data_IF_071498380643
#
_entry.id   IF_071498380643
#
_cell.length_a   1.000
_cell.length_b   1.000
_cell.length_c   1.000
_cell.angle_alpha   90.00
_cell.angle_beta   90.00
_cell.angle_gamma   90.00
#
_symmetry.space_group_name_H-M   'P 1'
#
loop_
_entity.id
_entity.type
_entity.pdbx_description
1 polymer ?
#
# COMPACT_ATOMS: atom_id res chain seq x y z
N UNK A 1 31.03 -32.05 -6.26
CA UNK A 1 30.54 -30.90 -7.59
C UNK A 1 29.84 -29.95 -6.85
N UNK A 2 30.16 -28.76 -6.59
CA UNK A 2 30.10 -27.45 -6.17
C UNK A 2 29.44 -26.61 -7.35
N UNK A 3 28.03 -26.04 -6.53
CA UNK A 3 27.56 -24.46 -7.00
C UNK A 3 26.94 -24.59 -8.76
N UNK A 4 25.62 -24.78 -8.20
CA UNK A 4 25.31 -23.88 -9.02
C UNK A 4 24.06 -23.25 -8.98
N UNK A 5 24.22 -21.70 -8.53
CA UNK A 5 23.05 -20.52 -8.45
C UNK A 5 22.87 -20.25 -7.08
N UNK A 6 23.09 -20.00 -5.67
CA UNK A 6 22.37 -18.91 -5.01
C UNK A 6 21.93 -17.85 -5.90
N UNK A 7 20.71 -17.52 -6.45
CA UNK A 7 20.30 -16.22 -6.59
C UNK A 7 19.88 -15.08 -5.31
N UNK A 8 20.92 -14.12 -5.34
CA UNK A 8 20.61 -12.72 -4.16
C UNK A 8 19.61 -12.78 -4.57
N UNK A 9 18.84 -13.01 -2.80
CA UNK A 9 17.41 -12.48 -2.33
C UNK A 9 17.02 -11.25 -3.15
N UNK A 10 17.37 -10.70 -3.53
CA UNK A 10 17.72 -9.24 -4.24
C UNK A 10 17.12 -9.64 -5.69
N UNK A 11 17.85 -9.98 -6.37
CA UNK A 11 17.67 -10.85 -7.79
C UNK A 11 16.24 -11.62 -7.56
N UNK A 12 15.71 -12.62 -6.46
CA UNK A 12 14.78 -13.11 -6.43
C UNK A 12 13.34 -12.32 -6.42
N UNK A 13 13.55 -10.87 -5.72
CA UNK A 13 12.90 -10.18 -5.42
C UNK A 13 12.64 -9.09 -6.35
N UNK A 14 13.82 -8.48 -6.95
CA UNK A 14 13.58 -8.18 -8.56
C UNK A 14 12.63 -9.14 -9.21
N UNK A 15 12.70 -10.42 -9.66
CA UNK A 15 11.81 -11.21 -10.34
C UNK A 15 10.46 -11.23 -10.13
N UNK A 16 9.80 -11.19 -8.76
CA UNK A 16 8.63 -11.59 -8.40
C UNK A 16 8.23 -10.04 -8.30
N UNK A 17 8.94 -9.13 -9.13
CA UNK A 17 8.54 -7.69 -9.11
C UNK A 17 7.85 -6.68 -8.09
N UNK A 18 8.63 -7.17 -6.93
CA UNK A 18 8.30 -6.36 -5.65
C UNK A 18 9.39 -5.43 -5.65
N UNK A 19 10.35 -5.42 -6.29
CA UNK A 19 11.17 -4.27 -6.29
C UNK A 19 11.29 -3.06 -7.00
N UNK A 20 10.78 -2.28 -6.80
CA UNK A 20 9.80 -1.23 -7.87
C UNK A 20 11.03 0.06 -7.90
N UNK A 21 11.09 1.06 -8.68
CA UNK A 21 12.19 1.99 -8.45
C UNK A 21 11.34 3.11 -8.98
N UNK A 22 10.17 3.39 -9.47
CA UNK A 22 9.23 4.35 -9.87
C UNK A 22 8.35 4.38 -8.79
N UNK A 23 7.55 5.54 -9.07
CA UNK A 23 6.36 5.98 -8.23
C UNK A 23 4.99 5.78 -8.85
N UNK A 24 3.75 4.82 -7.87
CA UNK A 24 2.83 5.06 -8.34
C UNK A 24 2.02 5.72 -8.15
N UNK A 25 1.69 6.80 -9.91
CA UNK A 25 0.58 7.95 -9.73
C UNK A 25 -0.48 7.33 -11.11
N UNK A 26 -1.81 7.49 -10.17
CA UNK A 26 -2.94 7.42 -11.43
C UNK A 26 -3.52 5.49 -11.68
N UNK A 27 -2.62 4.85 -10.82
CA UNK A 27 -2.55 3.67 -11.50
C UNK A 27 -1.29 3.32 -12.20
N UNK A 28 -0.27 4.28 -12.67
CA UNK A 28 0.93 4.00 -13.47
C UNK A 28 2.58 3.86 -12.37
N UNK A 29 3.27 3.20 -13.21
CA UNK A 29 4.50 3.64 -12.87
C UNK A 29 5.02 4.51 -13.21
N UNK A 30 5.59 5.16 -13.00
CA UNK A 30 6.22 6.63 -13.55
C UNK A 30 7.95 7.12 -12.83
N UNK A 31 8.89 7.24 -13.42
CA UNK A 31 10.19 8.34 -13.06
C UNK A 31 9.59 9.26 -12.87
N UNK A 32 10.81 10.10 -12.15
CA UNK A 32 10.80 11.86 -11.83
C UNK A 32 10.38 12.45 -13.15
N UNK A 33 10.25 13.28 -13.31
CA UNK A 33 10.38 14.45 -14.69
C UNK A 33 11.61 15.20 -14.55
N UNK A 34 12.09 14.89 -13.48
CA UNK A 34 13.82 15.93 -13.68
C UNK A 34 14.75 14.26 -14.09
N UNK A 35 14.46 13.08 -14.32
CA UNK A 35 14.94 12.15 -13.99
C UNK A 35 16.13 12.10 -13.08
N UNK A 36 15.96 12.17 -11.84
CA UNK A 36 16.42 11.88 -10.41
C UNK A 36 16.25 11.14 -9.97
N UNK A 37 16.97 10.27 -9.06
CA UNK A 37 17.09 9.20 -8.43
C UNK A 37 17.59 8.71 -7.48
N UNK A 38 17.59 8.63 -5.81
CA UNK A 38 18.52 7.99 -5.07
C UNK A 38 18.77 6.66 -4.45
N UNK A 39 19.74 6.54 -3.96
CA UNK A 39 20.08 4.95 -3.69
C UNK A 39 19.30 4.47 -2.29
N UNK A 40 18.69 3.16 -2.30
CA UNK A 40 18.40 2.43 -1.42
C UNK A 40 19.72 1.55 -0.77
N UNK A 41 20.21 1.34 0.07
CA UNK A 41 21.10 0.49 0.33
C UNK A 41 20.70 -0.47 1.55
N UNK A 42 21.68 -1.49 1.33
CA UNK A 42 21.44 -2.52 2.35
C UNK A 42 22.29 -2.03 3.70
N UNK A 43 21.67 -1.94 4.89
CA UNK A 43 21.99 -0.98 5.71
C UNK A 43 23.65 -2.25 6.78
N UNK A 44 23.49 -4.01 6.24
CA UNK A 44 24.14 -4.25 6.81
C UNK A 44 25.30 -4.86 5.92
N UNK A 45 25.47 -4.81 4.92
CA UNK A 45 26.45 -4.46 3.63
C UNK A 45 26.87 -3.57 3.08
N UNK A 46 26.45 -2.45 2.88
CA UNK A 46 26.40 -1.40 2.29
C UNK A 46 26.05 -0.94 0.35
N UNK A 47 25.54 -2.81 0.34
CA UNK A 47 25.50 -2.75 -1.16
C UNK A 47 23.83 -1.81 -1.42
N UNK A 48 24.06 -1.16 -2.89
CA UNK A 48 22.54 -0.65 -3.09
C UNK A 48 21.85 -1.71 -3.80
N UNK A 49 20.68 -1.47 -3.31
CA UNK A 49 19.52 -2.63 -3.83
C UNK A 49 18.76 -2.13 -5.03
N UNK A 50 18.50 -0.53 -5.26
CA UNK A 50 18.10 0.35 -6.56
C UNK A 50 18.26 1.14 -6.12
N UNK A 51 18.05 2.09 -7.21
CA UNK A 51 17.55 3.65 -7.26
C UNK A 51 16.22 3.80 -7.45
N UNK A 52 15.48 4.44 -6.05
CA UNK A 52 14.51 5.21 -6.34
C UNK A 52 13.99 6.47 -7.35
N UNK A 53 13.14 6.54 -7.63
CA UNK A 53 12.45 8.01 -8.42
C UNK A 53 12.77 8.94 -7.45
N UNK A 54 13.08 10.56 -7.63
CA UNK A 54 12.95 11.36 -6.50
C UNK A 54 12.05 12.21 -7.22
N UNK A 55 10.75 12.05 -6.32
CA UNK A 55 9.53 12.99 -6.85
C UNK A 55 9.49 14.37 -6.29
N UNK A 56 8.87 15.14 -7.11
CA UNK A 56 8.77 16.89 -6.96
C UNK A 56 7.23 16.71 -6.78
N UNK A 57 7.92 18.19 -7.08
CA UNK A 57 6.33 19.35 -6.56
C UNK A 57 5.14 18.71 -7.71
N UNK A 58 5.73 18.92 -8.76
CA UNK A 58 4.68 18.81 -10.39
C UNK A 58 4.65 17.00 -10.04
N UNK A 59 4.54 15.87 -9.97
CA UNK A 59 4.76 14.30 -9.71
C UNK A 59 3.49 14.47 -8.36
N UNK A 60 3.54 15.30 -7.34
CA UNK A 60 2.81 15.68 -6.26
C UNK A 60 1.73 15.84 -6.80
N UNK A 61 1.72 17.30 -7.28
CA UNK A 61 0.13 17.76 -8.16
C UNK A 61 -0.21 17.26 -9.11
N UNK A 62 0.38 15.81 -9.60
CA UNK A 62 -0.09 15.15 -10.22
C UNK A 62 -1.13 13.80 -9.62
N UNK A 63 -0.36 13.48 -8.73
CA UNK A 63 -0.79 12.57 -7.63
C UNK A 63 -2.02 12.88 -6.77
N UNK A 64 -1.94 13.77 -6.86
CA UNK A 64 -3.52 14.65 -6.01
C UNK A 64 -4.47 15.15 -7.00
N UNK A 65 -4.63 15.60 -8.51
CA UNK A 65 -5.10 15.19 -9.60
C UNK A 65 -5.64 14.00 -9.73
N UNK A 66 -5.18 12.84 -9.78
CA UNK A 66 -5.31 11.61 -9.93
C UNK A 66 -5.95 10.92 -8.71
N UNK A 67 -5.57 11.38 -8.04
CA UNK A 67 -6.38 10.64 -6.50
C UNK A 67 -7.91 11.44 -6.50
N UNK A 68 -7.95 12.76 -6.45
CA UNK A 68 -9.46 13.69 -6.81
C UNK A 68 -9.90 12.98 -8.03
N UNK A 69 -9.88 12.31 -9.05
CA UNK A 69 -10.59 11.67 -9.71
C UNK A 69 -11.01 10.30 -9.69
N UNK A 70 -10.40 9.32 -9.21
CA UNK A 70 -10.50 8.70 -8.33
C UNK A 70 -11.35 8.52 -7.70
N UNK A 71 -11.62 9.33 -6.79
CA UNK A 71 -12.11 9.97 -5.85
C UNK A 71 -14.01 9.80 -6.03
N UNK A 72 -14.18 10.54 -7.40
CA UNK A 72 -15.07 10.50 -7.93
C UNK A 72 -15.97 9.06 -7.98
N UNK A 73 -15.18 7.97 -8.19
CA UNK A 73 -15.95 6.71 -8.99
C UNK A 73 -15.95 6.05 -7.32
N UNK A 74 -14.53 6.16 -7.13
CA UNK A 74 -14.49 5.29 -5.37
C UNK A 74 -15.26 5.62 -4.60
N UNK A 75 -16.04 6.90 -4.20
CA UNK A 75 -16.71 6.98 -3.26
C UNK A 75 -18.30 6.76 -3.66
N UNK A 76 -18.38 6.43 -4.95
CA UNK A 76 -19.79 6.10 -5.56
C UNK A 76 -20.07 4.50 -5.45
N UNK A 77 -18.78 3.38 -4.76
CA UNK A 77 -19.06 1.80 -4.80
C UNK A 77 -19.64 2.14 -3.58
N UNK A 78 -20.56 0.78 -3.13
CA UNK A 78 -20.94 0.61 -2.03
C UNK A 78 -19.57 0.31 -1.19
N UNK A 79 -19.98 0.48 0.40
CA UNK A 79 -19.37 -0.53 0.98
C UNK A 79 -18.80 -1.73 1.15
N UNK A 80 -19.55 -2.46 0.17
CA UNK A 80 -19.50 -4.14 0.53
C UNK A 80 -18.42 -4.47 -0.66
N UNK A 81 -18.49 -3.28 -1.59
CA UNK A 81 -17.33 -3.35 -3.00
C UNK A 81 -16.50 -2.87 -2.52
N UNK A 82 -16.13 -1.73 -1.61
CA UNK A 82 -14.99 -1.46 -0.97
C UNK A 82 -13.89 -2.37 0.07
N UNK A 83 -15.31 -2.92 0.96
CA UNK A 83 -14.63 -4.09 1.59
C UNK A 83 -14.30 -4.98 1.05
N UNK A 84 -14.75 -5.88 0.08
CA UNK A 84 -14.42 -6.89 -1.27
C UNK A 84 -12.60 -6.52 -1.71
N UNK A 85 -12.68 -5.14 -2.05
CA UNK A 85 -11.32 -4.96 -2.68
C UNK A 85 -10.74 -4.69 -1.48
N UNK A 86 -10.27 -3.83 -0.81
CA UNK A 86 -9.62 -3.92 0.79
C UNK A 86 -9.25 -5.45 1.31
N UNK A 87 -10.10 -6.54 1.17
CA UNK A 87 -10.01 -7.81 1.82
C UNK A 87 -8.91 -8.80 0.57
N UNK A 88 -9.09 -8.64 -0.81
CA UNK A 88 -8.24 -9.11 -2.10
C UNK A 88 -7.02 -8.50 -1.97
N UNK A 89 -6.76 -7.28 -1.38
CA UNK A 89 -5.44 -6.82 -0.96
C UNK A 89 -4.84 -7.48 0.29
N UNK A 90 -5.75 -7.64 1.46
CA UNK A 90 -4.85 -8.26 2.60
C UNK A 90 -4.35 -9.86 2.18
N UNK A 91 -5.55 -10.62 1.23
CA UNK A 91 -5.26 -11.97 1.19
C UNK A 91 -3.56 -11.86 -0.42
N UNK A 92 -3.72 -10.80 -1.08
CA UNK A 92 -2.13 -10.90 -2.18
C UNK A 92 -1.14 -10.67 -0.56
N UNK A 93 -1.28 -9.74 0.31
CA UNK A 93 -0.09 -9.33 0.97
C UNK A 93 0.32 -10.51 1.99
N UNK A 94 -0.70 -11.42 2.70
CA UNK A 94 -0.54 -12.40 3.30
C UNK A 94 0.10 -13.57 2.32
N UNK A 95 -0.42 -13.78 1.21
CA UNK A 95 0.35 -14.61 -0.13
C UNK A 95 1.78 -14.45 -0.44
N UNK A 96 2.00 -13.07 0.11
CA UNK A 96 3.67 -12.62 -0.23
C UNK A 96 4.04 -12.49 1.19
N UNK A 97 4.02 -12.72 2.15
CA UNK A 97 4.47 -12.16 3.54
C UNK A 97 5.44 -12.83 3.51
N UNK A 98 6.39 -13.40 3.37
CA UNK A 98 7.58 -14.34 3.03
C UNK A 98 8.93 -13.03 2.57
N UNK A 99 8.16 -12.69 1.38
CA UNK A 99 8.71 -12.10 0.72
C UNK A 99 9.26 -10.72 0.68
N UNK A 100 7.85 -10.31 1.11
CA UNK A 100 7.50 -9.04 1.65
C UNK A 100 8.37 -8.65 3.36
N UNK A 101 8.80 -9.48 4.00
CA UNK A 101 9.49 -9.51 5.18
C UNK A 101 10.73 -9.82 4.74
N UNK A 102 11.45 -10.26 3.85
CA UNK A 102 12.87 -10.27 3.26
C UNK A 102 13.10 -9.05 2.47
N UNK A 103 12.18 -8.47 1.83
CA UNK A 103 11.98 -6.61 1.67
C UNK A 103 12.57 -6.05 2.03
N UNK A 104 11.59 -5.85 4.09
CA UNK A 104 12.04 -5.10 4.57
C UNK A 104 13.21 -5.45 5.36
N UNK A 105 13.48 -6.57 5.17
CA UNK A 105 14.72 -7.18 6.10
C UNK A 105 16.19 -6.92 5.14
N UNK A 106 16.23 -6.29 3.73
CA UNK A 106 16.79 -6.18 2.90
C UNK A 106 17.39 -4.39 3.24
N UNK A 107 16.25 -3.81 3.28
CA UNK A 107 16.49 -2.45 2.83
C UNK A 107 16.29 -1.73 4.63
N UNK A 108 16.07 -2.04 5.60
CA UNK A 108 15.65 -1.57 6.76
C UNK A 108 16.98 -2.64 8.03
N UNK A 109 16.75 -3.70 7.07
CA UNK A 109 18.04 -4.50 8.21
C UNK A 109 17.32 -5.53 9.55
N UNK A 110 16.70 -4.79 10.03
CA UNK A 110 15.58 -5.80 10.69
C UNK A 110 15.91 -7.39 10.59
N UNK A 111 15.83 -8.19 11.70
CA UNK A 111 15.60 -9.69 11.90
C UNK A 111 14.56 -10.56 11.11
N UNK A 112 14.46 -11.08 9.96
CA UNK A 112 13.41 -11.94 9.21
C UNK A 112 12.34 -12.19 9.83
N UNK A 113 12.29 -13.09 10.98
CA UNK A 113 10.94 -13.09 11.62
C UNK A 113 10.49 -11.77 12.06
N UNK A 114 11.25 -10.98 12.58
CA UNK A 114 10.30 -9.55 12.95
C UNK A 114 9.84 -9.02 11.81
N UNK A 115 10.21 -8.84 10.96
CA UNK A 115 9.78 -8.13 9.20
C UNK A 115 8.44 -9.12 9.29
N UNK A 116 8.93 -10.45 8.72
CA UNK A 116 7.42 -11.34 8.96
C UNK A 116 5.88 -10.55 9.53
N UNK A 117 6.81 -10.61 11.01
CA UNK A 117 5.50 -10.46 11.64
C UNK A 117 5.14 -8.98 11.82
N UNK A 118 5.64 -7.73 11.70
CA UNK A 118 5.53 -6.78 11.08
C UNK A 118 4.54 -6.83 9.75
N UNK A 119 4.61 -7.51 8.62
CA UNK A 119 3.85 -7.44 7.68
C UNK A 119 2.54 -8.24 7.76
N UNK A 120 2.56 -8.82 8.56
CA UNK A 120 1.16 -9.20 9.36
C UNK A 120 0.53 -8.45 10.16
N UNK A 121 1.10 -7.73 11.07
CA UNK A 121 0.44 -6.42 12.10
C UNK A 121 0.43 -5.87 11.05
N UNK A 122 0.54 -5.47 9.70
CA UNK A 122 0.45 -4.06 8.88
C UNK A 122 -0.65 -4.64 8.01
N UNK A 123 -0.68 -5.91 7.81
CA UNK A 123 -2.18 -6.92 6.92
C UNK A 123 -3.35 -6.97 7.79
N UNK A 124 -3.36 -6.74 8.93
CA UNK A 124 -4.25 -6.64 9.91
C UNK A 124 -5.19 -5.55 9.73
N UNK A 125 -4.56 -4.52 9.84
CA UNK A 125 -5.35 -3.30 9.63
C UNK A 125 -5.94 -3.37 8.80
N UNK A 126 -6.17 -3.79 7.43
CA UNK A 126 -6.47 -3.77 6.31
C UNK A 126 -7.28 -4.59 6.05
N UNK A 127 -7.46 -5.75 7.03
CA UNK A 127 -8.85 -6.65 6.84
C UNK A 127 -9.55 -5.77 7.93
N UNK A 128 -9.11 -5.46 9.32
CA UNK A 128 -9.85 -4.74 10.27
C UNK A 128 -11.11 -3.37 9.45
N UNK A 129 -10.01 -2.64 8.53
CA UNK A 129 -11.11 -1.79 8.04
C UNK A 129 -11.50 -2.13 6.50
N UNK A 130 -11.32 -3.17 6.06
CA UNK A 130 -12.42 -3.88 4.95
C UNK A 130 -13.48 -4.18 5.97
N UNK A 131 -13.32 -4.50 6.98
CA UNK A 131 -14.79 -4.78 8.06
C UNK A 131 -15.39 -3.55 8.47
N UNK A 132 -14.39 -2.86 8.80
CA UNK A 132 -15.16 -1.31 9.36
C UNK A 132 -15.56 -0.79 8.19
N UNK A 133 -15.90 -1.22 6.62
CA UNK A 133 -16.28 -0.50 5.52
C UNK A 133 -17.71 -0.29 5.91
N UNK A 134 -18.38 -1.54 6.11
CA UNK A 134 -19.76 -1.58 6.35
C UNK A 134 -20.19 -1.02 7.24
N UNK A 135 -19.70 -0.33 8.34
CA UNK A 135 -20.37 0.26 9.65
C UNK A 135 -19.78 1.10 9.91
N UNK A 136 -19.79 2.21 9.07
CA UNK A 136 -19.90 3.33 8.91
C UNK A 136 -21.61 4.07 9.24
N UNK A 137 -22.03 3.96 10.53
CA UNK A 137 -23.46 4.24 10.89
C UNK A 137 -23.27 5.36 11.37
N UNK A 138 -24.80 5.95 10.40
CA UNK A 138 -25.38 7.65 10.70
C UNK A 138 -26.39 7.51 12.32
N UNK A 139 -26.72 8.02 12.73
CA UNK A 139 -27.66 8.73 13.52
C UNK A 139 -28.94 8.96 13.21
N UNK A 140 -29.93 8.69 14.32
CA UNK A 140 -30.93 9.52 14.52
C UNK A 140 -31.65 10.35 15.15
N UNK A 141 -31.60 11.57 14.90
CA UNK A 141 -31.26 12.54 16.48
C UNK A 141 -33.19 12.77 16.56
N UNK A 142 -33.49 12.67 18.28
CA UNK A 142 -34.86 13.40 18.36
C UNK A 142 -34.99 14.55 18.08
N UNK A 143 -36.33 14.39 17.44
CA UNK A 143 -36.57 15.80 17.09
C UNK A 143 -37.30 16.79 18.16
N UNK A 144 -37.13 18.24 17.77
CA UNK A 144 -37.50 19.23 18.25
C UNK A 144 -39.21 19.47 18.16
N UNK A 145 -39.32 19.07 17.39
CA UNK A 145 -41.04 19.05 16.88
C UNK A 145 -41.36 17.76 16.56
N UNK A 146 -42.86 18.12 16.47
CA UNK A 146 -43.25 16.52 16.11
C UNK A 146 -43.81 15.83 15.09
N UNK A 147 -43.31 16.93 13.69
CA UNK A 147 -43.56 16.78 12.17
C UNK A 147 -42.03 16.95 11.63
N UNK A 148 -40.87 16.67 12.22
CA UNK A 148 -39.88 16.31 11.99
C UNK A 148 -38.96 14.78 12.13
N UNK A 149 -38.38 14.46 11.56
CA UNK A 149 -36.95 13.54 11.60
C UNK A 149 -35.91 13.64 11.45
N UNK A 150 -35.08 13.77 12.39
CA UNK A 150 -33.40 14.23 11.55
C UNK A 150 -32.53 13.16 11.95
N UNK A 151 -31.77 13.15 10.71
CA UNK A 151 -30.94 12.01 10.47
C UNK A 151 -29.82 12.61 10.06
N UNK A 152 -28.71 11.93 10.58
CA UNK A 152 -26.82 12.37 10.37
C UNK A 152 -26.99 11.04 9.05
N UNK A 153 -26.18 11.20 7.79
CA UNK A 153 -25.64 10.57 7.21
C UNK A 153 -24.54 10.72 7.33
N UNK A 154 -23.28 9.69 7.18
CA UNK A 154 -22.14 9.58 7.12
C UNK A 154 -21.86 9.55 5.43
N UNK A 155 -21.25 10.14 4.69
CA UNK A 155 -20.34 10.28 3.21
C UNK A 155 -19.17 10.00 3.17
#
# INVERSE_FOLDING_TARGET
QMSTASESIAAHLKSSGLIRRQGLIGGKWIDAYDGRTFEVTNPATGEVITNVARMGGKETDDAIASAHDAFLAWSKLTAAERSKCLRKWHDLIISRKEELGQLMTLEQGKPLKEAIGEVGYGASFIEFYAEEAKRVYGDVIPATLPDRRLFVLKQ
#
